data_IF_143768334814
#
_entry.id   IF_143768334814
#
_cell.length_a   1.000
_cell.length_b   1.000
_cell.length_c   1.000
_cell.angle_alpha   90.00
_cell.angle_beta   90.00
_cell.angle_gamma   90.00
#
_symmetry.space_group_name_H-M   'P 1'
#
loop_
_entity.id
_entity.type
_entity.pdbx_description
1 polymer ?
#
# COMPACT_ATOMS: atom_id res chain seq x y z
N UNK A 1 -6.87 -10.78 -17.25
CA UNK A 1 -5.68 -9.44 -17.35
C UNK A 1 -5.74 -9.18 -19.24
N UNK A 2 -6.24 -8.19 -19.83
CA UNK A 2 -6.00 -7.55 -21.14
C UNK A 2 -4.62 -6.49 -21.14
N UNK A 3 -3.48 -7.06 -20.96
CA UNK A 3 -2.53 -6.00 -21.49
C UNK A 3 -2.72 -5.56 -22.43
N UNK A 4 -2.96 -4.09 -22.57
CA UNK A 4 -2.69 -3.46 -24.16
C UNK A 4 -1.50 -3.28 -24.48
N UNK A 5 -0.88 -3.68 -25.29
CA UNK A 5 0.30 -3.37 -25.97
C UNK A 5 0.62 -1.71 -26.06
N UNK A 6 1.33 -1.09 -25.41
CA UNK A 6 2.35 0.05 -25.48
C UNK A 6 3.69 -0.21 -26.31
N UNK A 7 4.07 0.63 -27.22
CA UNK A 7 4.87 0.30 -27.96
C UNK A 7 6.02 0.54 -27.24
N UNK A 8 7.00 -0.98 -27.50
CA UNK A 8 8.54 -0.45 -26.29
C UNK A 8 9.63 -0.02 -27.50
N UNK A 9 9.18 1.56 -27.96
CA UNK A 9 9.80 2.07 -28.75
C UNK A 9 10.40 2.76 -27.37
N UNK A 10 11.59 2.95 -26.54
CA UNK A 10 12.60 3.34 -25.97
C UNK A 10 12.48 4.70 -25.95
N UNK A 11 12.72 5.15 -27.01
CA UNK A 11 12.59 7.44 -27.03
C UNK A 11 10.91 7.53 -26.72
N UNK A 12 9.81 7.20 -27.57
CA UNK A 12 8.62 7.49 -26.96
C UNK A 12 8.57 7.14 -25.56
N UNK A 13 8.84 6.25 -24.70
CA UNK A 13 8.84 5.67 -23.53
C UNK A 13 9.02 7.06 -22.93
N UNK A 14 10.25 7.52 -22.77
CA UNK A 14 11.21 8.05 -22.35
C UNK A 14 11.51 9.56 -22.25
N UNK A 15 10.37 9.89 -23.44
CA UNK A 15 10.14 12.22 -23.12
C UNK A 15 8.57 12.06 -23.23
N UNK A 16 8.04 11.00 -23.21
CA UNK A 16 6.43 11.71 -22.98
C UNK A 16 6.16 11.19 -21.34
N UNK A 17 6.55 10.25 -20.80
CA UNK A 17 5.86 9.23 -19.67
C UNK A 17 6.43 10.23 -18.42
N UNK A 18 7.34 11.11 -18.64
CA UNK A 18 8.52 11.50 -17.22
C UNK A 18 7.98 13.35 -17.54
N UNK A 19 7.95 13.44 -18.56
CA UNK A 19 7.10 14.55 -18.82
C UNK A 19 5.97 14.99 -18.27
N UNK A 20 4.97 13.97 -19.06
CA UNK A 20 3.65 14.34 -18.72
C UNK A 20 3.53 14.41 -16.98
N UNK A 21 4.08 13.49 -16.42
CA UNK A 21 3.96 12.84 -15.24
C UNK A 21 4.57 14.05 -13.84
N UNK A 22 6.32 14.28 -14.32
CA UNK A 22 6.62 15.39 -13.40
C UNK A 22 6.61 16.54 -13.94
N UNK A 23 6.19 16.97 -15.44
CA UNK A 23 6.95 18.43 -15.70
C UNK A 23 5.34 18.73 -16.23
N UNK A 24 4.32 18.25 -15.66
CA UNK A 24 2.92 17.96 -15.58
C UNK A 24 2.22 18.42 -17.18
N UNK A 25 2.79 17.90 -18.02
CA UNK A 25 2.92 18.51 -19.34
C UNK A 25 1.59 18.31 -20.23
N UNK A 26 1.14 16.92 -19.61
CA UNK A 26 0.04 16.18 -20.20
C UNK A 26 -1.28 17.70 -19.72
N UNK A 27 -1.41 17.96 -18.39
CA UNK A 27 -2.55 18.98 -17.85
C UNK A 27 -2.15 20.58 -19.00
N UNK A 28 -1.28 20.77 -18.71
CA UNK A 28 -0.34 21.99 -19.54
C UNK A 28 -1.22 21.94 -20.53
N UNK A 29 -0.95 21.26 -21.73
CA UNK A 29 -1.79 20.57 -22.74
C UNK A 29 -3.27 20.49 -22.84
N UNK A 30 -3.84 20.41 -22.08
CA UNK A 30 -5.47 20.39 -21.88
C UNK A 30 -5.33 21.80 -21.55
N UNK A 31 -5.15 22.43 -21.24
CA UNK A 31 -5.33 23.85 -20.50
C UNK A 31 -5.48 24.79 -21.56
N UNK A 32 -4.48 24.74 -21.94
CA UNK A 32 -3.25 25.25 -23.56
C UNK A 32 -4.86 24.81 -24.49
N UNK A 33 -5.80 23.48 -24.64
CA UNK A 33 -6.18 23.22 -25.67
C UNK A 33 -7.70 24.22 -25.33
N UNK A 34 -7.99 23.72 -23.96
CA UNK A 34 -9.12 24.49 -23.28
C UNK A 34 -9.24 26.18 -23.78
N UNK A 35 -8.25 26.45 -23.51
CA UNK A 35 -7.94 27.75 -24.08
C UNK A 35 -8.12 28.60 -25.40
N UNK A 36 -7.62 27.73 -26.24
CA UNK A 36 -7.63 28.04 -27.67
C UNK A 36 -8.75 26.81 -28.17
N UNK A 37 -9.71 26.40 -27.78
CA UNK A 37 -11.48 26.37 -28.14
C UNK A 37 -12.27 27.03 -27.68
N UNK A 38 -12.30 28.20 -26.31
CA UNK A 38 -12.62 29.44 -26.31
C UNK A 38 -12.44 30.48 -27.16
N UNK A 39 -11.10 30.34 -27.59
CA UNK A 39 -10.78 31.85 -28.52
C UNK A 39 -11.38 31.95 -29.94
N UNK A 40 -11.87 32.80 -29.67
CA UNK A 40 -12.91 33.39 -30.91
C UNK A 40 -11.58 33.98 -32.34
N UNK A 41 -11.14 33.04 -33.04
CA UNK A 41 -10.27 33.32 -34.11
C UNK A 41 -10.81 34.43 -35.69
N UNK A 42 -12.18 34.64 -35.44
CA UNK A 42 -12.62 35.18 -36.63
C UNK A 42 -12.18 36.39 -37.06
N UNK A 43 -11.89 37.29 -36.28
CA UNK A 43 -11.21 38.66 -36.32
C UNK A 43 -9.80 38.35 -36.59
N UNK A 44 -9.05 37.28 -36.57
CA UNK A 44 -7.34 37.22 -36.72
C UNK A 44 -7.34 37.32 -38.29
N UNK A 45 -6.25 37.66 -38.81
CA UNK A 45 -5.70 37.60 -39.91
C UNK A 45 -5.21 36.23 -40.33
N UNK A 46 -5.90 36.14 -41.90
CA UNK A 46 -6.03 34.86 -42.13
C UNK A 46 -4.96 34.05 -41.64
N UNK A 47 -3.76 34.37 -41.99
CA UNK A 47 -2.64 34.14 -41.78
C UNK A 47 -2.33 33.04 -39.98
N UNK A 48 -2.77 34.10 -38.75
CA UNK A 48 -2.86 34.09 -37.77
C UNK A 48 -3.87 32.76 -37.61
N UNK A 49 -4.77 32.80 -38.43
CA UNK A 49 -5.74 31.97 -37.98
C UNK A 49 -5.29 30.51 -38.22
N UNK A 50 -4.71 30.57 -39.51
CA UNK A 50 -4.15 29.03 -39.92
C UNK A 50 -2.82 28.47 -38.84
N UNK A 51 -2.19 29.56 -37.97
CA UNK A 51 -1.13 29.02 -36.79
C UNK A 51 -2.09 28.48 -36.11
N UNK A 52 -3.08 29.74 -35.68
CA UNK A 52 -4.02 28.97 -34.56
C UNK A 52 -4.41 27.68 -34.46
N UNK A 53 -4.92 27.65 -35.78
CA UNK A 53 -5.18 26.26 -36.00
C UNK A 53 -4.30 24.89 -35.93
N UNK A 54 -2.90 25.50 -36.68
CA UNK A 54 -2.09 24.15 -36.58
C UNK A 54 -2.01 24.40 -35.19
N UNK A 55 -2.12 24.77 -34.57
CA UNK A 55 -1.29 24.88 -33.30
C UNK A 55 -2.03 24.14 -32.51
N UNK A 56 -3.76 24.10 -32.57
CA UNK A 56 -4.44 23.72 -31.84
C UNK A 56 -4.87 22.44 -32.14
N UNK A 57 -4.37 22.06 -33.78
CA UNK A 57 -4.32 19.87 -33.43
C UNK A 57 -3.62 19.71 -33.26
N UNK A 58 -2.24 20.30 -33.05
CA UNK A 58 -0.34 19.49 -32.73
C UNK A 58 -1.33 19.71 -31.07
N UNK A 59 -1.66 20.49 -30.18
CA UNK A 59 -2.10 20.52 -28.98
C UNK A 59 -3.27 19.05 -28.71
N UNK A 60 -3.87 19.01 -29.84
CA UNK A 60 -5.26 17.97 -29.48
C UNK A 60 -4.52 16.54 -30.14
N UNK A 61 -3.28 16.66 -30.34
CA UNK A 61 -2.89 15.37 -31.02
C UNK A 61 -1.91 14.65 -30.03
N UNK A 62 -1.04 15.30 -29.23
CA UNK A 62 -0.91 15.17 -27.90
C UNK A 62 -1.57 14.77 -26.84
N UNK A 63 -2.33 15.84 -26.51
CA UNK A 63 -4.01 15.38 -25.92
C UNK A 63 -4.48 13.79 -26.18
N UNK A 64 -4.23 13.85 -27.11
CA UNK A 64 -5.11 12.49 -27.71
C UNK A 64 -4.37 11.18 -27.90
N UNK A 65 -2.85 11.47 -27.62
CA UNK A 65 -1.74 10.06 -28.04
C UNK A 65 -1.69 9.92 -26.81
N UNK A 66 -1.63 10.74 -25.62
CA UNK A 66 -1.14 10.81 -24.32
C UNK A 66 -1.74 9.49 -23.57
N UNK A 67 -0.87 8.41 -22.53
CA UNK A 67 -0.50 7.32 -21.92
C UNK A 67 -2.10 7.76 -20.87
N UNK A 68 -2.79 9.08 -20.39
CA UNK A 68 -3.62 9.36 -19.62
C UNK A 68 -4.49 9.06 -19.97
N UNK A 69 -4.43 9.61 -21.40
CA UNK A 69 -5.85 9.69 -22.51
C UNK A 69 -6.22 8.33 -22.27
N UNK A 70 -5.26 7.37 -22.94
CA UNK A 70 -5.67 6.03 -23.47
C UNK A 70 -5.63 5.35 -22.10
N UNK A 71 -5.24 5.61 -20.42
CA UNK A 71 -5.32 4.93 -19.54
C UNK A 71 -7.41 4.88 -19.12
N UNK A 72 -7.54 6.55 -19.43
CA UNK A 72 -9.06 6.80 -19.40
C UNK A 72 -9.70 6.03 -20.20
N UNK A 73 -9.68 6.09 -21.58
CA UNK A 73 -10.45 5.99 -22.77
C UNK A 73 -10.54 3.99 -22.37
N UNK A 74 -9.71 3.38 -22.36
CA UNK A 74 -9.44 1.98 -22.18
C UNK A 74 -10.05 1.48 -20.74
N UNK A 75 -9.93 2.09 -20.01
CA UNK A 75 -10.98 2.26 -18.58
C UNK A 75 -12.77 2.29 -18.96
N UNK A 76 -13.16 3.48 -19.46
CA UNK A 76 -14.78 3.49 -20.34
C UNK A 76 -15.05 2.29 -21.14
N UNK A 77 -14.07 1.79 -21.95
CA UNK A 77 -14.48 0.29 -22.96
C UNK A 77 -14.31 -0.52 -22.12
N UNK A 78 -13.73 -0.93 -20.84
CA UNK A 78 -14.08 -2.16 -20.36
C UNK A 78 -14.76 -1.96 -19.34
N UNK A 79 -15.55 -0.58 -18.91
CA UNK A 79 -17.12 -0.58 -18.10
C UNK A 79 -17.71 -0.76 -18.72
N UNK A 80 -17.92 -0.57 -20.65
CA UNK A 80 -18.84 -0.38 -21.16
C UNK A 80 -19.14 -2.06 -21.36
N UNK A 81 -17.58 -2.73 -21.74
CA UNK A 81 -17.69 -3.94 -22.23
C UNK A 81 -18.44 -4.76 -20.75
N UNK A 82 -18.23 -4.88 -19.71
CA UNK A 82 -18.50 -5.24 -18.58
C UNK A 82 -20.16 -5.10 -18.12
N UNK A 83 -20.93 -3.98 -18.74
CA UNK A 83 -22.49 -3.34 -18.87
C UNK A 83 -22.75 -4.10 -19.77
N UNK A 84 -22.39 -4.64 -20.84
CA UNK A 84 -22.80 -5.71 -21.75
C UNK A 84 -22.98 -7.02 -21.30
N UNK A 85 -24.42 -7.37 -21.30
CA UNK A 85 -24.92 -8.65 -20.45
C UNK A 85 -24.46 -9.83 -21.33
N UNK A 86 -24.12 -9.32 -22.10
CA UNK A 86 -23.68 -10.58 -23.26
C UNK A 86 -22.35 -11.40 -23.10
N UNK A 87 -21.70 -10.30 -22.27
CA UNK A 87 -20.60 -10.65 -21.74
C UNK A 87 -20.11 -11.54 -20.22
N UNK A 88 -21.49 -11.75 -19.76
CA UNK A 88 -21.90 -12.38 -18.65
C UNK A 88 -21.11 -12.29 -17.31
N UNK A 89 -20.98 -10.65 -17.12
CA UNK A 89 -19.48 -9.68 -16.23
C UNK A 89 -20.59 -9.58 -15.28
N UNK A 90 -22.05 -9.54 -14.80
CA UNK A 90 -22.88 -9.29 -14.09
C UNK A 90 -22.54 -9.60 -12.73
N UNK A 91 -22.80 -8.76 -11.75
CA UNK A 91 -22.00 -8.72 -10.17
C UNK A 91 -20.21 -8.87 -10.01
N UNK A 92 -19.63 -8.69 -11.16
CA UNK A 92 -18.04 -8.51 -11.05
C UNK A 92 -18.03 -7.29 -10.83
N UNK A 93 -17.20 -6.45 -10.14
CA UNK A 93 -16.66 -5.09 -10.26
C UNK A 93 -15.13 -4.80 -10.99
N UNK A 94 -15.01 -3.91 -11.63
CA UNK A 94 -13.55 -3.41 -12.43
C UNK A 94 -13.20 -2.34 -10.78
N UNK A 95 -11.73 -2.97 -11.24
CA UNK A 95 -10.65 -2.14 -10.27
C UNK A 95 -9.71 -2.15 -11.23
N UNK A 96 -8.45 -1.37 -10.59
CA UNK A 96 -7.43 -0.76 -11.36
C UNK A 96 -6.29 -1.19 -10.75
N UNK A 97 -5.26 -1.38 -11.20
CA UNK A 97 -4.25 -2.13 -10.53
C UNK A 97 -2.65 -1.61 -11.43
N UNK A 98 -1.72 -1.71 -10.96
CA UNK A 98 -0.41 -0.74 -11.71
C UNK A 98 0.77 -0.64 -10.70
N UNK A 99 1.79 -0.89 -11.04
CA UNK A 99 3.40 -0.38 -10.74
C UNK A 99 3.74 0.64 -11.29
N UNK A 100 4.73 1.76 -10.81
CA UNK A 100 5.38 2.71 -11.25
C UNK A 100 4.14 3.90 -12.10
N UNK A 101 4.12 4.08 -13.65
CA UNK A 101 3.71 5.21 -13.94
C UNK A 101 2.77 4.06 -14.34
N UNK A 102 2.43 2.69 -14.59
CA UNK A 102 0.94 1.67 -14.64
C UNK A 102 0.02 2.19 -13.77
N UNK A 103 0.79 2.04 -12.39
CA UNK A 103 -0.18 2.89 -10.96
C UNK A 103 -0.94 4.25 -10.85
N UNK A 104 0.07 5.26 -11.35
CA UNK A 104 0.03 6.72 -12.11
C UNK A 104 -1.47 6.82 -12.92
N UNK A 105 -1.05 6.11 -13.85
CA UNK A 105 -2.16 5.97 -15.02
C UNK A 105 -3.11 5.50 -14.41
N UNK A 106 -3.51 4.13 -13.93
CA UNK A 106 -4.33 4.04 -12.80
C UNK A 106 -5.27 4.77 -11.70
N UNK A 107 -4.76 5.29 -11.09
CA UNK A 107 -5.38 6.62 -10.15
C UNK A 107 -5.67 7.58 -10.94
N UNK A 108 -5.22 8.03 -12.13
CA UNK A 108 -5.97 9.12 -12.88
C UNK A 108 -6.78 8.98 -13.61
N UNK A 109 -6.54 7.41 -14.44
CA UNK A 109 -8.21 6.54 -14.78
C UNK A 109 -9.66 6.33 -13.63
N UNK A 110 -9.27 5.80 -12.82
CA UNK A 110 -9.84 5.59 -11.33
C UNK A 110 -10.74 6.70 -11.27
N UNK A 111 -9.60 7.71 -10.76
CA UNK A 111 -10.55 9.44 -10.27
C UNK A 111 -11.46 9.89 -11.49
N UNK A 112 -11.13 9.61 -13.08
CA UNK A 112 -11.72 10.21 -13.72
C UNK A 112 -13.35 9.34 -14.12
N UNK A 113 -12.95 7.74 -13.66
CA UNK A 113 -13.89 7.22 -14.07
C UNK A 113 -14.99 6.31 -13.10
N UNK A 114 -14.34 6.71 -11.62
CA UNK A 114 -15.35 5.97 -10.87
C UNK A 114 -14.52 5.03 -10.51
N UNK A 115 -13.53 4.25 -10.52
CA UNK A 115 -13.25 2.81 -10.22
C UNK A 115 -12.50 2.62 -9.21
N UNK A 116 -12.25 2.05 -8.44
CA UNK A 116 -11.33 1.44 -7.41
C UNK A 116 -9.79 1.32 -7.97
N UNK A 117 -8.60 2.08 -7.51
CA UNK A 117 -7.30 1.76 -7.31
C UNK A 117 -6.81 1.03 -6.36
N UNK A 118 -5.63 -0.02 -6.93
CA UNK A 118 -4.50 -0.55 -6.27
C UNK A 118 -2.89 -0.17 -6.73
N UNK A 119 -2.31 1.09 -6.23
CA UNK A 119 -1.15 1.48 -6.76
C UNK A 119 0.31 1.02 -6.44
N UNK A 120 1.09 0.37 -6.60
CA UNK A 120 1.91 0.35 -6.40
C UNK A 120 3.29 1.21 -6.81
N UNK A 121 4.59 2.10 -5.83
CA UNK A 121 5.03 2.80 -6.27
C UNK A 121 4.95 3.86 -7.35
N UNK A 122 3.96 3.87 -6.81
CA UNK A 122 3.29 5.33 -8.45
C UNK A 122 3.56 6.95 -8.14
N UNK A 123 3.88 7.08 -9.14
CA UNK A 123 4.22 9.13 -8.88
C UNK A 123 2.98 9.58 -8.40
N UNK A 124 3.15 10.90 -7.95
CA UNK A 124 2.34 11.63 -7.74
C UNK A 124 1.72 12.65 -8.56
N UNK A 125 0.41 11.93 -9.35
CA UNK A 125 -0.06 12.58 -10.37
C UNK A 125 -1.44 13.17 -10.22
N UNK A 126 -1.25 13.49 -9.04
CA UNK A 126 -2.20 14.91 -8.90
C UNK A 126 -2.70 16.00 -9.34
N UNK A 127 -1.44 16.43 -9.59
CA UNK A 127 -1.64 17.85 -11.09
C UNK A 127 -1.90 17.30 -12.30
N UNK A 128 -2.35 16.13 -12.68
CA UNK A 128 -2.87 16.46 -13.56
C UNK A 128 -4.45 16.01 -13.52
N UNK A 129 -5.06 16.01 -12.94
CA UNK A 129 -6.30 15.86 -12.57
C UNK A 129 -6.71 17.41 -13.12
N UNK A 130 -7.94 17.59 -13.40
CA UNK A 130 -8.93 18.66 -13.93
C UNK A 130 -8.82 19.01 -12.34
N UNK A 131 -9.15 20.68 -12.07
CA UNK A 131 -9.30 21.04 -11.07
C UNK A 131 -10.13 20.97 -9.92
N UNK A 132 -11.74 20.58 -10.63
CA UNK A 132 -12.59 19.91 -9.60
C UNK A 132 -12.16 18.70 -8.86
N UNK A 133 -11.67 17.45 -9.62
CA UNK A 133 -11.13 16.18 -9.03
C UNK A 133 -10.04 16.46 -8.19
N UNK A 134 -8.95 17.15 -8.29
CA UNK A 134 -7.90 17.63 -7.70
C UNK A 134 -8.22 18.06 -6.25
N UNK A 135 -9.63 19.53 -6.47
CA UNK A 135 -9.65 19.31 -5.04
C UNK A 135 -10.53 18.78 -4.54
N UNK A 136 -11.47 17.46 -4.79
CA UNK A 136 -11.82 16.31 -4.25
C UNK A 136 -11.14 15.65 -3.61
N UNK A 137 -9.78 15.69 -4.72
CA UNK A 137 -8.46 14.61 -3.80
C UNK A 137 -7.78 14.76 -2.67
N UNK A 138 -7.67 16.15 -2.97
CA UNK A 138 -6.79 17.44 -1.05
C UNK A 138 -8.15 17.18 -0.23
N UNK A 139 -9.00 17.03 -0.54
CA UNK A 139 -10.18 17.20 0.59
C UNK A 139 -10.07 15.73 1.13
N UNK A 140 -9.12 14.17 0.46
CA UNK A 140 -9.78 12.95 0.93
C UNK A 140 -10.67 12.24 0.03
N UNK A 141 -11.69 13.10 -0.74
CA UNK A 141 -12.67 12.24 -1.21
C UNK A 141 -12.49 10.62 -1.95
N UNK A 142 -11.28 10.75 -2.25
CA UNK A 142 -10.66 9.15 -2.89
C UNK A 142 -10.36 8.11 -1.81
N UNK A 143 -10.10 8.62 -0.59
CA UNK A 143 -9.57 7.86 0.45
C UNK A 143 -10.07 6.01 0.18
N UNK A 144 -10.85 6.00 0.39
CA UNK A 144 -11.73 4.79 0.59
C UNK A 144 -11.92 4.27 -0.91
N UNK A 145 -11.71 5.10 -2.15
CA UNK A 145 -11.53 4.55 -3.58
C UNK A 145 -10.08 4.00 -4.26
N UNK A 146 -9.31 4.92 -3.61
CA UNK A 146 -7.55 4.99 -4.17
C UNK A 146 -6.60 4.18 -3.25
N UNK A 147 -5.92 3.62 -3.06
CA UNK A 147 -4.83 2.97 -2.04
C UNK A 147 -3.62 3.26 -2.93
N UNK A 148 -2.47 3.88 -2.31
CA UNK A 148 -1.34 3.82 -2.77
C UNK A 148 -0.48 3.20 -1.97
N UNK A 149 0.26 2.13 -2.36
CA UNK A 149 1.23 1.97 -1.11
C UNK A 149 2.75 2.04 -2.11
N UNK A 150 3.90 2.34 -1.58
CA UNK A 150 5.09 2.81 -1.93
C UNK A 150 6.82 3.10 -1.13
N UNK A 151 7.54 2.54 -1.16
CA UNK A 151 8.58 2.97 -0.09
C UNK A 151 9.12 4.46 -0.44
N UNK A 152 9.39 4.66 1.33
CA UNK A 152 9.39 6.36 1.45
C UNK A 152 10.83 6.40 0.70
N UNK A 153 11.80 6.06 0.14
CA UNK A 153 13.11 5.68 -0.50
C UNK A 153 13.00 5.90 -1.73
N UNK A 154 11.48 5.41 -2.09
CA UNK A 154 11.71 5.17 -3.74
C UNK A 154 11.66 6.72 -4.27
N UNK A 155 12.42 7.29 -4.95
CA UNK A 155 12.59 8.56 -6.07
C UNK A 155 10.74 8.38 -7.04
N UNK A 156 10.65 7.69 -7.34
CA UNK A 156 9.41 7.89 -8.60
C UNK A 156 8.34 8.47 -8.11
N UNK A 157 7.89 7.24 -6.30
CA UNK A 157 6.51 7.31 -5.67
C UNK A 157 6.86 8.85 -4.47
N UNK A 158 7.94 9.21 -3.89
CA UNK A 158 8.01 10.03 -3.50
C UNK A 158 8.69 11.65 -3.53
N UNK A 159 8.61 11.04 -4.73
CA UNK A 159 9.36 12.52 -6.06
C UNK A 159 10.82 12.54 -5.43
N UNK A 160 11.81 13.35 -6.56
CA UNK A 160 12.45 13.44 -5.93
C UNK A 160 13.59 14.27 -5.09
N UNK A 161 12.93 15.01 -4.10
CA UNK A 161 13.46 15.71 -3.14
C UNK A 161 12.41 14.88 -1.66
N UNK A 162 11.95 13.91 -2.11
CA UNK A 162 11.34 12.78 -0.82
C UNK A 162 10.02 13.34 -0.22
N UNK A 163 9.58 14.06 -0.52
CA UNK A 163 8.91 15.32 0.21
C UNK A 163 7.46 15.64 -0.69
N UNK A 164 7.18 14.90 -2.13
CA UNK A 164 6.48 15.04 -3.03
C UNK A 164 4.82 14.87 -2.63
N UNK A 165 4.53 13.64 -1.90
CA UNK A 165 3.04 13.31 -1.45
C UNK A 165 2.74 14.44 0.00
N UNK A 166 3.69 14.81 0.86
CA UNK A 166 3.72 16.05 1.27
C UNK A 166 2.98 17.14 1.26
N UNK A 167 3.83 17.53 0.29
CA UNK A 167 4.06 19.04 -0.51
C UNK A 167 3.00 19.55 -1.28
N UNK A 168 2.77 18.47 -2.21
CA UNK A 168 1.56 18.63 -3.17
C UNK A 168 -0.32 17.71 -2.98
N UNK A 169 0.07 16.78 -1.53
CA UNK A 169 -0.43 16.11 -1.53
C UNK A 169 -0.87 14.87 -2.16
N UNK A 170 -1.91 13.82 -2.19
CA UNK A 170 -2.05 12.29 -3.05
C UNK A 170 -3.36 12.19 -3.41
N UNK A 171 -3.34 11.85 -4.15
CA UNK A 171 -4.50 10.98 -4.77
C UNK A 171 -4.92 9.82 -3.30
N UNK A 172 -6.05 9.81 -3.01
CA UNK A 172 -6.45 7.97 -2.10
C UNK A 172 -5.61 8.49 -0.55
N UNK A 173 -5.63 6.80 -0.21
CA UNK A 173 -4.98 6.21 0.79
C UNK A 173 -3.50 6.23 0.77
N UNK A 174 -2.64 6.86 1.67
CA UNK A 174 -1.24 6.54 1.20
C UNK A 174 -0.86 5.46 2.00
N UNK A 175 -0.16 4.43 2.05
CA UNK A 175 0.68 3.52 2.83
C UNK A 175 2.21 3.59 2.38
N UNK A 176 3.06 3.62 3.84
CA UNK A 176 4.70 3.50 3.24
C UNK A 176 5.10 1.61 3.76
N UNK A 177 5.99 1.42 2.86
CA UNK A 177 6.20 -0.10 3.32
C UNK A 177 7.65 0.40 4.08
N UNK A 178 8.12 1.09 4.93
CA UNK A 178 8.74 1.41 5.94
C UNK A 178 8.57 3.04 6.07
N UNK A 179 9.21 3.08 7.09
CA UNK A 179 9.14 4.49 8.00
C UNK A 179 9.30 5.29 7.08
N UNK A 180 8.19 6.65 7.11
CA UNK A 180 8.16 7.88 5.97
C UNK A 180 8.93 8.77 7.35
N UNK A 181 9.64 9.67 6.12
CA UNK A 181 10.60 11.03 6.74
C UNK A 181 12.12 10.50 7.43
N UNK A 182 13.17 9.84 7.10
CA UNK A 182 13.58 8.87 7.58
C UNK A 182 14.67 9.69 6.34
N UNK A 183 16.00 10.65 7.09
CA UNK A 183 16.69 11.29 6.30
C UNK A 183 17.30 10.17 5.00
N UNK A 184 16.68 10.56 4.06
CA UNK A 184 17.38 9.93 2.29
C UNK A 184 18.83 10.02 2.75
N UNK A 185 18.94 9.06 2.88
CA UNK A 185 20.71 9.15 2.30
C UNK A 185 20.98 8.36 1.19
N UNK A 186 20.08 8.30 0.53
CA UNK A 186 20.35 8.06 -1.23
C UNK A 186 21.15 9.25 -1.84
N UNK A 187 22.75 8.78 -1.72
CA UNK A 187 23.85 9.05 -2.62
C UNK A 187 23.44 9.79 -3.72
N UNK A 188 22.56 9.83 -4.10
CA UNK A 188 21.80 10.38 -5.38
C UNK A 188 21.61 11.84 -4.70
N UNK A 189 20.69 12.09 -3.80
CA UNK A 189 20.16 13.19 -3.23
C UNK A 189 21.48 14.50 -3.08
N UNK A 190 22.44 13.71 -2.83
CA UNK A 190 23.68 14.78 -2.29
C UNK A 190 24.60 14.69 -3.47
N UNK A 191 24.81 14.18 -4.54
CA UNK A 191 25.82 14.43 -5.56
C UNK A 191 24.96 15.84 -6.37
N UNK A 192 23.48 15.72 -6.01
CA UNK A 192 23.00 17.11 -6.54
C UNK A 192 23.66 18.35 -6.71
N UNK A 193 24.61 18.65 -5.50
CA UNK A 193 24.80 19.96 -4.84
C UNK A 193 26.55 20.18 -6.03
N UNK A 194 26.38 19.28 -6.92
CA UNK A 194 28.08 18.75 -7.47
C UNK A 194 28.00 19.16 -8.81
N UNK A 195 27.02 19.51 -10.04
CA UNK A 195 26.57 19.69 -11.73
C UNK A 195 26.56 21.26 -11.66
N UNK A 196 27.31 22.50 -11.46
CA UNK A 196 27.21 23.59 -11.63
C UNK A 196 27.10 24.26 -13.17
N UNK A 197 27.12 22.83 -14.27
CA UNK A 197 27.29 23.72 -15.81
C UNK A 197 26.63 22.74 -16.56
N UNK A 198 25.53 23.47 -16.60
CA UNK A 198 24.86 23.51 -17.98
C UNK A 198 23.20 23.57 -18.34
N UNK A 199 23.16 25.30 -18.88
CA UNK A 199 21.67 26.07 -18.22
C UNK A 199 20.53 24.96 -20.38
N UNK A 200 21.63 24.27 -20.88
CA UNK A 200 20.67 23.88 -21.86
C UNK A 200 19.44 22.66 -21.05
N UNK A 201 19.82 21.97 -20.19
CA UNK A 201 19.36 20.74 -19.77
C UNK A 201 17.94 21.00 -18.52
N UNK A 202 17.81 22.22 -18.16
CA UNK A 202 16.26 22.57 -17.48
C UNK A 202 15.19 21.35 -17.98
N UNK A 203 15.28 21.00 -18.49
CA UNK A 203 14.03 19.98 -19.24
C UNK A 203 14.64 18.80 -19.14
N UNK A 204 15.71 18.46 -19.49
CA UNK A 204 16.78 17.25 -19.18
C UNK A 204 16.90 16.88 -17.90
N UNK A 205 16.56 17.19 -16.92
CA UNK A 205 17.38 17.45 -15.47
C UNK A 205 16.11 17.05 -14.57
N UNK A 206 15.24 17.29 -14.79
CA UNK A 206 13.93 16.26 -14.15
C UNK A 206 13.86 14.61 -15.05
N UNK A 207 14.16 14.60 -15.63
CA UNK A 207 14.23 13.28 -16.55
C UNK A 207 15.27 12.28 -16.31
N UNK A 208 16.86 12.87 -16.38
CA UNK A 208 18.19 12.18 -16.31
C UNK A 208 17.78 11.83 -14.29
N UNK A 209 16.90 13.03 -13.32
CA UNK A 209 16.59 12.52 -12.24
C UNK A 209 15.68 11.45 -11.61
N UNK A 210 14.81 11.21 -12.21
CA UNK A 210 13.82 10.08 -12.87
C UNK A 210 14.55 8.94 -13.09
N UNK A 211 14.97 8.88 -14.03
CA UNK A 211 16.27 7.91 -14.56
C UNK A 211 16.97 6.99 -13.28
N UNK A 212 17.88 8.07 -12.61
CA UNK A 212 18.49 7.82 -11.60
C UNK A 212 18.00 7.30 -10.43
N UNK A 213 16.67 7.91 -10.10
CA UNK A 213 15.72 6.51 -9.12
C UNK A 213 15.69 5.12 -9.41
N UNK A 214 15.90 4.46 -10.87
CA UNK A 214 15.81 3.52 -11.36
C UNK A 214 16.79 2.65 -11.04
N UNK A 215 18.27 3.98 -10.96
CA UNK A 215 19.70 3.19 -10.80
C UNK A 215 20.06 3.31 -9.41
N UNK A 216 18.88 3.34 -8.16
CA UNK A 216 19.45 3.36 -6.97
C UNK A 216 19.09 1.81 -6.58
N UNK A 217 19.45 1.90 -5.06
CA UNK A 217 18.84 0.07 -4.53
C UNK A 217 17.53 0.42 -5.07
N UNK A 218 17.24 -1.20 -5.00
CA UNK A 218 16.18 -1.63 -5.65
C UNK A 218 14.79 -1.25 -5.15
N UNK A 219 14.27 -0.15 -4.47
CA UNK A 219 13.73 0.51 -3.52
C UNK A 219 11.94 0.00 -4.92
N UNK A 220 12.11 0.60 -6.05
CA UNK A 220 11.37 0.50 -6.91
C UNK A 220 10.89 -0.46 -8.06
N UNK A 221 11.31 -1.91 -7.16
CA UNK A 221 10.52 -3.18 -7.69
C UNK A 221 9.51 -3.48 -6.78
N UNK A 222 8.81 -4.36 -7.43
CA UNK A 222 7.87 -5.15 -7.01
C UNK A 222 8.50 -6.10 -6.24
N UNK A 223 9.70 -6.60 -6.09
CA UNK A 223 10.29 -7.77 -5.69
C UNK A 223 10.53 -7.09 -4.20
N UNK A 224 10.22 -5.96 -3.81
CA UNK A 224 10.47 -5.46 -2.48
C UNK A 224 8.70 -5.94 -1.97
N UNK A 225 7.70 -5.81 -2.73
CA UNK A 225 6.57 -6.59 -1.84
C UNK A 225 6.73 -7.90 -1.41
N UNK A 226 6.24 -8.16 -0.58
CA UNK A 226 6.07 -9.16 0.07
C UNK A 226 4.25 -9.57 -0.12
N UNK A 227 3.57 -10.53 -0.13
CA UNK A 227 2.71 -11.24 0.23
C UNK A 227 2.40 -12.15 0.84
N UNK A 228 1.20 -12.39 1.70
CA UNK A 228 0.55 -13.97 2.05
C UNK A 228 -0.23 -14.79 1.22
N UNK A 229 -0.10 -16.26 1.33
CA UNK A 229 -0.84 -16.93 0.61
C UNK A 229 -2.11 -16.65 0.22
N UNK A 230 -3.09 -15.68 0.72
CA UNK A 230 -4.30 -14.85 0.06
C UNK A 230 -4.02 -13.67 -0.90
N UNK A 231 -2.81 -13.17 -1.30
CA UNK A 231 -2.76 -11.82 -1.73
C UNK A 231 -2.85 -10.44 -0.88
N UNK A 232 -2.64 -10.92 0.39
CA UNK A 232 -2.49 -9.95 1.20
C UNK A 232 -1.44 -9.35 1.45
N UNK A 233 -0.92 -8.03 1.27
CA UNK A 233 0.65 -7.40 1.23
C UNK A 233 0.66 -7.69 2.92
N UNK A 234 1.95 -8.54 2.95
CA UNK A 234 2.73 -9.43 4.27
C UNK A 234 3.84 -8.53 4.39
N UNK A 235 4.13 -7.30 4.98
CA UNK A 235 5.43 -6.72 5.00
C UNK A 235 6.07 -6.20 6.33
N UNK A 236 7.36 -6.46 6.57
CA UNK A 236 7.46 -5.97 8.14
C UNK A 236 7.39 -4.85 8.93
N UNK A 237 7.76 -3.75 7.95
CA UNK A 237 7.13 -2.60 8.38
C UNK A 237 6.24 -1.58 7.55
N UNK A 238 4.78 -1.81 7.66
CA UNK A 238 3.99 -0.83 6.84
C UNK A 238 3.64 0.77 8.20
N UNK A 239 3.29 1.61 7.63
CA UNK A 239 2.83 2.61 7.98
C UNK A 239 1.75 3.42 7.08
N UNK A 240 0.53 3.92 7.97
CA UNK A 240 -0.48 5.38 7.60
C UNK A 240 1.02 6.24 6.91
N UNK A 241 0.25 6.87 5.86
CA UNK A 241 0.82 7.86 5.28
C UNK A 241 0.53 9.42 5.82
N UNK A 242 -0.88 9.24 6.33
CA UNK A 242 -1.78 10.33 7.26
C UNK A 242 -0.46 10.79 8.63
N UNK A 243 -1.12 9.55 9.41
CA UNK A 243 -1.21 9.91 10.87
C UNK A 243 0.48 9.33 10.71
N UNK A 244 1.11 8.48 9.98
CA UNK A 244 2.54 8.46 10.38
C UNK A 244 2.68 7.36 11.48
N UNK A 245 1.53 6.56 11.76
CA UNK A 245 1.36 5.31 12.76
C UNK A 245 1.37 3.91 12.17
N UNK A 246 2.39 3.10 12.92
CA UNK A 246 2.44 1.71 12.12
C UNK A 246 1.25 0.75 11.95
N UNK A 247 0.59 0.44 10.78
CA UNK A 247 0.13 -0.68 10.62
C UNK A 247 0.51 -1.64 10.90
N UNK A 248 -0.82 -2.75 11.20
CA UNK A 248 -0.55 -4.22 11.38
C UNK A 248 -1.92 -4.94 10.42
N UNK A 249 -0.98 -5.33 8.95
CA UNK A 249 -1.82 -6.50 8.45
C UNK A 249 -1.91 -5.39 6.99
N UNK A 250 -2.73 -5.81 5.82
CA UNK A 250 -2.50 -5.22 5.09
C UNK A 250 -3.63 -3.89 4.80
N UNK A 251 -3.23 -3.19 3.92
CA UNK A 251 -4.09 -1.37 3.74
C UNK A 251 -5.60 -1.47 3.40
N UNK A 252 -6.32 -3.03 2.95
CA UNK A 252 -7.51 -2.88 2.23
C UNK A 252 -8.13 -4.19 3.03
N UNK A 253 -7.40 -5.00 3.64
CA UNK A 253 -7.71 -6.30 4.47
C UNK A 253 -9.06 -5.81 5.63
N UNK A 254 -9.58 -5.61 5.27
CA UNK A 254 -11.13 -5.33 6.59
C UNK A 254 -11.29 -5.96 7.62
N UNK A 255 -10.49 -5.45 8.72
CA UNK A 255 -10.10 -6.27 9.96
C UNK A 255 -8.52 -6.97 9.62
N UNK A 256 -8.17 -7.45 10.99
CA UNK A 256 -7.10 -8.25 11.04
C UNK A 256 -7.83 -9.68 10.83
N UNK A 257 -7.94 -10.28 9.71
CA UNK A 257 -8.71 -11.36 9.43
C UNK A 257 -7.54 -12.65 9.77
N UNK A 258 -7.79 -12.90 10.97
CA UNK A 258 -7.41 -14.16 11.47
C UNK A 258 -7.67 -15.37 10.66
N UNK A 259 -6.90 -15.95 9.94
CA UNK A 259 -7.42 -17.30 9.41
C UNK A 259 -6.95 -18.26 9.89
N UNK A 260 -7.67 -18.51 11.02
CA UNK A 260 -7.35 -19.88 11.86
C UNK A 260 -8.50 -21.16 11.20
N UNK A 261 -8.11 -22.29 10.65
CA UNK A 261 -8.60 -23.25 10.01
C UNK A 261 -9.17 -23.83 11.55
N UNK A 262 -10.09 -24.73 11.96
CA UNK A 262 -10.75 -25.40 13.01
C UNK A 262 -9.66 -26.50 13.77
N UNK A 263 -8.75 -26.58 12.43
CA UNK A 263 -7.67 -27.64 12.68
C UNK A 263 -6.58 -26.95 13.71
N UNK A 264 -6.39 -25.55 13.05
CA UNK A 264 -5.05 -24.90 13.50
C UNK A 264 -5.43 -24.68 14.90
N UNK A 265 -6.84 -24.12 15.49
CA UNK A 265 -7.31 -23.80 16.72
C UNK A 265 -7.25 -24.86 17.48
N UNK A 266 -7.38 -26.07 17.04
CA UNK A 266 -7.61 -27.09 17.74
C UNK A 266 -6.11 -28.05 18.17
N UNK A 267 -4.81 -27.14 17.63
CA UNK A 267 -3.73 -27.30 17.33
C UNK A 267 -3.53 -26.84 18.28
N UNK A 268 -3.55 -25.28 18.26
CA UNK A 268 -3.10 -24.01 19.27
C UNK A 268 -3.38 -24.36 21.02
N UNK A 269 -4.35 -25.21 20.87
CA UNK A 269 -5.74 -25.23 22.19
C UNK A 269 -4.75 -26.57 23.24
N UNK A 270 -4.28 -27.86 21.98
CA UNK A 270 -3.51 -28.54 22.37
C UNK A 270 -2.35 -28.63 23.19
N UNK A 271 -1.35 -27.29 22.38
CA UNK A 271 -0.26 -27.35 22.75
C UNK A 271 -0.36 -26.52 23.63
N UNK A 272 -0.98 -25.46 23.95
CA UNK A 272 -1.32 -24.47 25.31
C UNK A 272 -1.59 -25.76 26.09
N UNK A 273 -2.46 -26.47 26.22
CA UNK A 273 -2.33 -27.54 27.34
C UNK A 273 -1.33 -28.29 27.78
N UNK A 274 -0.50 -29.07 26.94
CA UNK A 274 0.87 -29.60 26.70
C UNK A 274 1.76 -28.92 27.80
N UNK A 275 1.79 -27.37 27.21
CA UNK A 275 3.05 -26.44 27.88
C UNK A 275 2.73 -26.33 29.38
N UNK A 276 1.05 -25.80 29.56
CA UNK A 276 0.36 -26.04 31.05
C UNK A 276 0.81 -27.12 31.89
N UNK A 277 0.65 -28.38 31.40
CA UNK A 277 0.37 -29.39 32.11
C UNK A 277 2.67 -29.67 32.46
N UNK A 278 3.13 -29.38 31.30
CA UNK A 278 4.98 -29.20 31.57
C UNK A 278 4.93 -28.46 32.85
N UNK A 279 4.78 -27.61 32.34
CA UNK A 279 4.96 -26.19 33.64
C UNK A 279 4.30 -26.69 34.99
N UNK A 280 3.10 -27.29 35.32
CA UNK A 280 3.12 -27.77 36.39
C UNK A 280 4.09 -29.08 37.15
N UNK A 281 4.40 -29.80 36.12
CA UNK A 281 4.93 -31.07 36.63
C UNK A 281 6.58 -30.25 37.04
N UNK A 282 7.00 -29.13 36.42
CA UNK A 282 8.50 -28.79 36.77
C UNK A 282 8.40 -28.08 37.60
N UNK A 283 7.05 -27.50 38.05
CA UNK A 283 7.14 -26.61 39.80
C UNK A 283 6.45 -27.37 40.23
N UNK A 284 6.20 -28.64 40.33
CA UNK A 284 5.43 -29.69 41.46
C UNK A 284 6.94 -30.45 41.59
N UNK A 285 7.74 -30.54 40.90
CA UNK A 285 9.10 -31.49 41.31
C UNK A 285 10.10 -30.32 41.60
N UNK A 286 10.14 -29.47 41.12
CA UNK A 286 11.12 -28.11 41.90
C UNK A 286 10.37 -27.98 43.58
N UNK A 287 9.04 -28.01 43.60
CA UNK A 287 8.73 -27.67 45.01
C UNK A 287 8.72 -29.05 46.05
N UNK A 288 8.63 -29.93 45.66
CA UNK A 288 9.12 -31.17 46.37
C UNK A 288 10.32 -31.45 46.65
N UNK A 289 11.86 -30.82 45.67
CA UNK A 289 12.92 -30.83 46.06
C UNK A 289 13.28 -29.81 46.68
N UNK A 290 12.86 -28.86 47.05
CA UNK A 290 12.82 -27.65 47.85
C UNK A 290 12.23 -27.89 48.90
N UNK A 291 11.30 -28.60 49.18
CA UNK A 291 10.59 -28.88 50.61
C UNK A 291 11.47 -30.25 51.23
N UNK A 292 12.16 -30.91 50.81
CA UNK A 292 12.74 -32.25 50.88
C UNK A 292 14.01 -31.66 51.34
N UNK A 293 14.96 -30.74 51.20
CA UNK A 293 16.03 -29.51 51.69
C UNK A 293 15.35 -28.82 52.47
N UNK A 294 14.47 -28.24 52.51
CA UNK A 294 13.74 -27.59 53.81
C UNK A 294 13.55 -28.11 55.37
N UNK A 295 13.28 -29.57 55.22
CA UNK A 295 12.80 -30.68 56.10
C UNK A 295 14.02 -31.49 56.77
N UNK A 296 15.31 -30.90 56.12
CA UNK A 296 16.37 -31.48 56.67
C UNK A 296 16.97 -30.72 57.10
N UNK A 297 16.90 -29.18 57.02
CA UNK A 297 17.34 -28.14 57.94
C UNK A 297 16.44 -27.45 59.02
N UNK A 298 17.24 -28.08 60.45
CA UNK A 298 16.62 -27.00 61.26
C UNK A 298 16.45 -25.95 61.95
N UNK A 299 16.58 -24.70 60.22
CA UNK A 299 15.62 -23.58 60.31
C UNK A 299 15.09 -23.27 59.86
N UNK A 300 14.36 -24.44 59.51
CA UNK A 300 13.10 -24.50 58.24
C UNK A 300 11.89 -24.94 59.21
N UNK A 301 12.00 -25.78 60.52
CA UNK A 301 11.31 -26.57 60.90
C UNK A 301 10.49 -25.20 61.81
N UNK A 302 11.54 -24.49 62.18
CA UNK A 302 10.38 -23.35 63.21
C UNK A 302 9.53 -22.19 62.51
N UNK A 303 9.87 -22.22 61.29
CA UNK A 303 9.54 -21.14 60.42
C UNK A 303 8.54 -20.63 59.44
N UNK A 304 7.48 -21.57 59.93
CA UNK A 304 6.43 -21.67 58.62
C UNK A 304 7.06 -21.91 57.22
N UNK A 305 7.39 -21.83 56.79
CA UNK A 305 8.19 -21.56 55.52
C UNK A 305 8.01 -22.80 54.55
N UNK A 306 7.65 -23.89 54.70
CA UNK A 306 6.87 -25.14 54.06
C UNK A 306 5.84 -24.95 53.33
N UNK A 307 4.92 -24.81 55.02
CA UNK A 307 3.08 -23.96 55.14
C UNK A 307 3.34 -22.83 53.45
N UNK A 308 3.85 -21.60 53.97
CA UNK A 308 4.29 -20.82 52.93
C UNK A 308 4.22 -21.22 51.58
N UNK A 309 5.09 -21.82 51.27
CA UNK A 309 5.77 -22.57 50.04
C UNK A 309 4.58 -23.49 49.40
N UNK A 310 4.00 -23.92 50.19
CA UNK A 310 3.05 -25.16 49.88
C UNK A 310 1.44 -24.60 49.25
N UNK A 311 1.25 -23.28 50.31
CA UNK A 311 0.20 -22.56 50.07
C UNK A 311 0.51 -21.52 48.74
N UNK A 312 1.77 -21.40 48.22
CA UNK A 312 2.24 -20.10 47.16
C UNK A 312 2.14 -21.07 45.89
N UNK A 313 2.46 -22.11 45.94
CA UNK A 313 2.35 -23.09 44.87
C UNK A 313 0.79 -23.71 44.33
N UNK A 314 0.09 -24.35 45.68
CA UNK A 314 -1.40 -23.95 45.08
C UNK A 314 -2.00 -23.07 44.90
N UNK A 315 -1.86 -21.64 45.17
CA UNK A 315 -2.64 -20.61 44.69
C UNK A 315 -2.16 -20.02 43.36
N UNK A 316 -0.72 -20.44 42.97
CA UNK A 316 -0.47 -20.49 41.46
C UNK A 316 -1.38 -21.65 40.40
N UNK A 317 -1.59 -22.87 41.35
CA UNK A 317 -1.82 -23.90 40.66
C UNK A 317 -2.98 -23.47 40.02
N UNK A 318 -3.92 -23.46 41.40
CA UNK A 318 -5.23 -23.29 41.39
C UNK A 318 -5.53 -21.24 40.24
N UNK A 319 -5.00 -20.46 41.18
CA UNK A 319 -5.26 -19.18 40.34
C UNK A 319 -4.88 -18.78 38.59
N UNK A 320 -3.79 -19.38 38.10
CA UNK A 320 -3.56 -19.49 37.08
C UNK A 320 -3.33 -20.65 35.54
N UNK A 321 -3.37 -21.74 36.60
CA UNK A 321 -2.94 -22.61 35.49
C UNK A 321 -4.48 -23.59 35.63
N UNK A 322 -5.03 -23.50 36.44
CA UNK A 322 -6.87 -24.03 36.04
C UNK A 322 -7.60 -23.19 35.43
N UNK A 323 -7.33 -21.58 35.20
CA UNK A 323 -7.88 -20.22 34.44
C UNK A 323 -7.44 -20.50 33.19
N UNK A 324 -6.38 -20.72 32.67
CA UNK A 324 -5.54 -21.05 31.30
C UNK A 324 -6.42 -22.42 30.85
N UNK A 325 -6.58 -23.31 31.46
CA UNK A 325 -6.53 -24.51 31.37
C UNK A 325 -8.78 -24.24 30.66
N UNK A 326 -9.14 -23.85 31.77
CA UNK A 326 -10.69 -23.57 30.98
C UNK A 326 -10.54 -22.54 30.11
N UNK A 327 -10.00 -21.87 30.01
CA UNK A 327 -9.78 -20.60 28.55
C UNK A 327 -9.63 -21.64 27.22
N UNK A 328 -9.05 -22.55 27.45
CA UNK A 328 -7.65 -23.46 26.28
C UNK A 328 -9.25 -24.07 25.74
N UNK A 329 -10.33 -24.81 26.87
CA UNK A 329 -11.16 -25.70 26.61
C UNK A 329 -12.39 -24.86 26.10
N UNK A 330 -12.79 -23.74 26.87
CA UNK A 330 -13.77 -22.79 26.02
C UNK A 330 -13.50 -22.89 24.35
N UNK A 331 -12.33 -22.53 24.16
CA UNK A 331 -11.60 -22.13 22.77
C UNK A 331 -12.19 -23.59 21.98
N UNK A 332 -11.35 -24.54 22.59
CA UNK A 332 -11.61 -25.77 21.98
C UNK A 332 -13.20 -26.18 21.50
N UNK A 333 -14.25 -26.06 22.46
CA UNK A 333 -15.46 -26.34 22.37
C UNK A 333 -15.96 -25.01 21.38
N UNK A 334 -15.64 -24.01 21.28
CA UNK A 334 -16.39 -23.01 20.28
C UNK A 334 -16.03 -23.67 18.75
N UNK A 335 -14.77 -23.89 18.53
CA UNK A 335 -13.90 -24.71 17.34
C UNK A 335 -14.99 -25.72 16.84
N UNK A 336 -15.36 -26.53 18.09
CA UNK A 336 -16.13 -27.54 17.35
C UNK A 336 -17.58 -27.39 17.30
N UNK A 337 -18.06 -26.33 17.88
CA UNK A 337 -18.99 -25.72 17.51
C UNK A 337 -19.39 -24.91 15.74
N UNK A 338 -18.34 -24.17 15.40
CA UNK A 338 -18.18 -23.82 14.05
C UNK A 338 -18.04 -25.15 13.03
N UNK A 339 -17.50 -25.92 13.32
CA UNK A 339 -17.16 -27.60 12.48
C UNK A 339 -18.89 -28.05 12.43
N UNK A 340 -19.27 -27.98 13.44
CA UNK A 340 -20.58 -28.44 13.47
C UNK A 340 -21.18 -27.74 12.11
N UNK A 341 -21.72 -26.48 12.34
CA UNK A 341 -22.47 -25.37 11.68
C UNK A 341 -22.68 -25.78 10.71
N UNK A 342 -20.52 -25.62 10.06
CA UNK A 342 -20.46 -25.58 8.54
C UNK A 342 -20.62 -27.14 7.96
N UNK A 343 -20.73 -28.17 8.91
CA UNK A 343 -21.19 -29.57 8.40
C UNK A 343 -23.07 -29.50 7.84
N UNK A 344 -23.63 -29.00 8.32
CA UNK A 344 -24.63 -28.47 7.98
C UNK A 344 -25.20 -27.68 7.39
N UNK A 345 -25.11 -27.02 6.78
CA UNK A 345 -25.18 -26.27 5.65
C UNK A 345 -24.05 -26.50 4.33
#
# INVERSE_FOLDING_TARGET
MIAFRGSWEAPDFYDADVFDVMGNRFRKNQDSLEKMNSFDTSSLPLTEQFNFAMAKERKQKIVAESQFTNADDLTKEVKKYMKDPKNGLDGYQLTLTGHSLGGGLGEYAGVMNDVAVVSYEAPNVIDSLPKDKKEKALRGDYKDQITTIGNPNDTVFTGFRGNDNKNRGRIGHLFYTDKPDIKNDNRIHDASSYIPFLPFLTNGYNTVRFFMGFMGPSFHSMDNLSHDKYGYLNMPNMYDGETGEKIQGSPRADGVTIHLTVEEVKQITSDLRREIDDINQKIVQASNKIINVLQQSPASVDGNLINTLTYGIYGFQRGYMERIRSEADFIEQRAVEFETVDKQN
#
